data_IF_602202970098
#
_entry.id   IF_602202970098
#
_cell.length_a   1.000
_cell.length_b   1.000
_cell.length_c   1.000
_cell.angle_alpha   90.00
_cell.angle_beta   90.00
_cell.angle_gamma   90.00
#
_symmetry.space_group_name_H-M   'P 1'
#
loop_
_entity.id
_entity.type
_entity.pdbx_description
1 polymer ?
#
# COMPACT_ATOMS: atom_id res chain seq x y z
N UNK A 1 6.42 -4.81 -32.99
CA UNK A 1 5.78 -3.78 -32.36
C UNK A 1 4.52 -3.62 -32.34
N UNK A 2 4.31 -4.29 -30.86
CA UNK A 2 2.76 -3.62 -30.37
C UNK A 2 2.42 -3.50 -28.91
N UNK A 3 3.59 -4.15 -28.34
CA UNK A 3 4.29 -3.93 -26.83
C UNK A 3 4.40 -2.87 -26.46
N UNK A 4 4.45 -1.37 -27.42
CA UNK A 4 4.45 -0.48 -26.67
C UNK A 4 3.63 0.51 -26.93
N UNK A 5 2.23 0.63 -27.71
CA UNK A 5 1.02 1.06 -27.73
C UNK A 5 0.43 0.95 -26.38
N UNK A 6 0.09 -0.59 -26.04
CA UNK A 6 -0.42 -1.06 -24.89
C UNK A 6 -0.17 -0.72 -23.79
N UNK A 7 1.53 -0.44 -23.36
CA UNK A 7 2.04 0.23 -22.22
C UNK A 7 1.80 1.77 -22.04
N UNK A 8 1.83 2.39 -23.43
CA UNK A 8 1.52 3.88 -23.36
C UNK A 8 -0.24 4.27 -22.74
N UNK A 9 -0.99 3.18 -23.37
CA UNK A 9 -2.38 3.44 -22.96
C UNK A 9 -2.51 3.18 -21.35
N UNK A 10 -1.75 1.91 -21.22
CA UNK A 10 -2.01 1.50 -19.78
C UNK A 10 -1.62 2.67 -18.88
N UNK A 11 -0.69 3.62 -19.16
CA UNK A 11 0.42 4.45 -18.07
C UNK A 11 -0.61 5.79 -18.60
N UNK A 12 -1.36 6.12 -19.75
CA UNK A 12 -2.21 7.13 -19.35
C UNK A 12 -3.24 6.65 -18.51
N UNK A 13 -3.94 5.51 -19.06
CA UNK A 13 -4.77 5.08 -17.87
C UNK A 13 -4.68 5.10 -16.32
N UNK A 14 -3.41 5.11 -16.09
CA UNK A 14 -3.02 5.17 -14.82
C UNK A 14 -2.90 5.98 -14.30
N UNK A 15 -2.40 7.54 -15.15
CA UNK A 15 -2.17 8.91 -15.06
C UNK A 15 -3.48 9.50 -14.45
N UNK A 16 -4.57 9.48 -15.60
CA UNK A 16 -5.80 9.48 -15.70
C UNK A 16 -6.36 9.61 -14.03
N UNK A 17 -6.50 8.05 -13.62
CA UNK A 17 -7.10 7.07 -12.62
C UNK A 17 -6.23 8.25 -11.28
N UNK A 18 -4.69 8.14 -11.63
CA UNK A 18 -4.30 8.80 -10.25
C UNK A 18 -4.92 10.47 -9.79
N UNK A 19 -5.10 10.87 -10.99
CA UNK A 19 -5.85 11.96 -11.15
C UNK A 19 -7.22 12.44 -10.04
N UNK A 20 -7.65 11.32 -10.50
CA UNK A 20 -9.33 11.30 -9.95
C UNK A 20 -9.38 10.81 -9.01
N UNK A 21 -8.32 9.90 -7.94
CA UNK A 21 -7.96 9.43 -6.89
C UNK A 21 -7.96 10.74 -5.86
N UNK A 22 -7.27 11.84 -6.97
CA UNK A 22 -6.73 13.21 -5.88
C UNK A 22 -8.30 13.73 -5.65
N UNK A 23 -8.39 14.00 -6.52
CA UNK A 23 -10.42 14.76 -6.65
C UNK A 23 -10.98 13.83 -5.28
N UNK A 24 -10.66 12.61 -5.57
CA UNK A 24 -11.95 11.76 -4.17
C UNK A 24 -11.10 12.62 -3.29
N UNK A 25 -10.08 12.04 -3.23
CA UNK A 25 -9.11 12.45 -1.23
C UNK A 25 -9.30 13.32 -0.90
N UNK A 26 -9.43 14.43 -1.85
CA UNK A 26 -8.95 15.58 -1.51
C UNK A 26 -10.60 16.22 -0.78
N UNK A 27 -12.02 16.23 -1.41
CA UNK A 27 -13.52 16.28 -0.65
C UNK A 27 -13.44 14.90 -0.22
N UNK A 28 -13.02 14.40 0.32
CA UNK A 28 -13.87 13.60 1.44
C UNK A 28 -13.18 14.04 2.87
N UNK A 29 -13.63 14.28 3.74
CA UNK A 29 -13.17 15.02 5.12
C UNK A 29 -11.92 14.41 5.66
N UNK A 30 -11.10 14.87 6.33
CA UNK A 30 -10.02 14.12 7.26
C UNK A 30 -10.91 13.27 8.27
N UNK A 31 -9.78 12.25 8.59
CA UNK A 31 -10.19 11.17 9.36
C UNK A 31 -9.59 10.16 9.95
N UNK A 32 -9.61 9.52 10.45
CA UNK A 32 -8.59 8.63 11.63
C UNK A 32 -9.25 7.44 12.16
N UNK A 33 -8.97 6.02 11.28
CA UNK A 33 -10.05 4.47 11.94
C UNK A 33 -8.69 3.60 12.27
N UNK A 34 -9.20 3.19 13.02
CA UNK A 34 -8.65 1.85 13.30
C UNK A 34 -9.75 0.55 13.53
N UNK A 35 -9.10 -0.62 12.58
CA UNK A 35 -9.48 -2.27 12.26
C UNK A 35 -8.52 -2.66 13.06
N UNK A 36 -9.53 -3.82 14.09
CA UNK A 36 -9.08 -4.27 14.26
C UNK A 36 -9.22 -5.84 13.85
N UNK A 37 -8.10 -6.43 13.31
CA UNK A 37 -8.15 -7.72 12.74
C UNK A 37 -7.86 -8.56 13.85
N UNK A 38 -8.41 -9.87 13.98
CA UNK A 38 -8.43 -10.52 15.04
C UNK A 38 -9.08 -12.02 14.08
N UNK A 39 -8.89 -13.19 14.28
CA UNK A 39 -9.21 -14.39 13.44
C UNK A 39 -10.57 -15.07 14.70
N UNK A 40 -11.17 -15.52 14.05
CA UNK A 40 -12.51 -16.45 14.73
C UNK A 40 -12.31 -17.46 14.81
N UNK A 41 -11.55 -18.12 14.81
CA UNK A 41 -11.22 -19.75 14.44
C UNK A 41 -10.44 -20.19 16.03
N UNK A 42 -11.52 -21.00 16.58
CA UNK A 42 -10.79 -21.22 17.82
C UNK A 42 -9.69 -22.93 17.41
N UNK A 43 -8.93 -22.86 18.11
CA UNK A 43 -7.49 -23.72 17.90
C UNK A 43 -6.40 -23.41 16.87
N UNK A 44 -6.47 -22.03 16.01
CA UNK A 44 -5.80 -21.73 15.49
C UNK A 44 -5.53 -20.17 15.40
N UNK A 45 -5.85 -19.46 16.58
CA UNK A 45 -5.40 -18.11 17.02
C UNK A 45 -4.37 -17.42 17.14
N UNK A 46 -2.94 -18.64 17.59
CA UNK A 46 -1.82 -18.23 17.63
C UNK A 46 -1.00 -17.97 16.17
N UNK A 47 -1.53 -18.86 15.40
CA UNK A 47 -1.12 -18.99 13.96
C UNK A 47 -1.82 -17.83 12.88
N UNK A 48 -2.91 -17.48 13.39
CA UNK A 48 -3.50 -16.07 12.36
C UNK A 48 -3.10 -15.12 13.47
N UNK A 49 -2.99 -13.76 12.43
CA UNK A 49 -2.15 -12.67 13.32
C UNK A 49 -3.54 -11.83 13.90
N UNK A 50 -3.47 -11.10 14.98
CA UNK A 50 -4.21 -10.65 15.45
C UNK A 50 -3.31 -9.08 15.22
N UNK A 51 -3.83 -8.14 14.64
CA UNK A 51 -3.22 -6.39 14.18
C UNK A 51 -4.40 -5.48 14.35
N UNK A 52 -3.64 -4.45 14.39
CA UNK A 52 -4.97 -3.44 14.61
C UNK A 52 -3.71 -2.53 13.49
N UNK A 53 -4.88 -2.15 11.89
CA UNK A 53 -4.98 -1.28 10.65
C UNK A 53 -5.23 0.08 11.54
N UNK A 54 -3.87 1.25 11.16
CA UNK A 54 -4.46 2.13 12.04
C UNK A 54 -4.31 3.20 10.49
N UNK A 55 -5.88 3.76 10.27
CA UNK A 55 -5.25 4.61 8.60
C UNK A 55 -5.88 5.70 9.04
N UNK A 56 -4.98 6.63 8.82
CA UNK A 56 -4.97 8.21 8.71
C UNK A 56 -4.91 9.14 7.44
N UNK A 57 -6.13 9.66 6.90
CA UNK A 57 -6.22 10.45 5.66
C UNK A 57 -6.19 12.10 6.27
N UNK A 58 -5.51 12.81 5.59
CA UNK A 58 -4.78 14.34 5.84
C UNK A 58 -5.21 14.69 4.34
N UNK A 59 -6.39 15.35 3.89
CA UNK A 59 -6.29 15.91 2.49
C UNK A 59 -5.90 15.35 1.57
N UNK A 60 -5.30 15.24 0.33
CA UNK A 60 -5.59 13.74 -0.58
C UNK A 60 -4.45 12.89 -0.14
N UNK A 61 -3.82 12.97 1.38
CA UNK A 61 -2.63 11.97 1.49
C UNK A 61 -3.25 10.87 2.65
N UNK A 62 -3.46 9.26 2.10
CA UNK A 62 -3.40 8.22 3.04
C UNK A 62 -1.86 7.68 3.85
N UNK A 63 -1.99 7.80 4.80
CA UNK A 63 -0.64 6.59 5.81
C UNK A 63 -1.50 5.71 6.41
N UNK A 64 -1.06 4.28 6.24
CA UNK A 64 -1.47 2.94 6.73
C UNK A 64 -0.44 2.55 7.88
N UNK A 65 -0.84 2.61 8.91
CA UNK A 65 0.00 1.59 9.45
C UNK A 65 -0.19 0.27 9.73
N UNK A 66 0.60 -0.73 10.21
CA UNK A 66 0.20 -2.35 10.65
C UNK A 66 1.54 -2.54 10.76
N UNK A 67 1.59 -3.66 11.79
CA UNK A 67 1.89 -4.27 13.05
C UNK A 67 2.81 -5.92 12.70
N UNK A 68 2.03 -6.76 10.78
CA UNK A 68 2.63 -7.31 10.27
C UNK A 68 3.74 -7.26 9.77
N UNK A 69 4.84 -7.82 9.52
CA UNK A 69 5.74 -7.18 8.33
C UNK A 69 5.69 -8.62 7.60
N UNK A 70 5.63 -9.38 8.31
CA UNK A 70 6.06 -11.18 7.34
C UNK A 70 5.72 -12.27 7.82
N UNK A 71 4.97 -12.90 7.52
CA UNK A 71 4.76 -14.90 8.17
C UNK A 71 5.69 -15.73 7.36
N UNK A 72 6.50 -16.35 8.34
CA UNK A 72 7.48 -16.97 8.24
C UNK A 72 6.91 -18.88 8.86
N UNK A 73 6.81 -19.85 8.67
CA UNK A 73 6.63 -21.10 9.04
C UNK A 73 5.90 -21.39 10.26
N UNK A 74 4.60 -20.21 10.35
CA UNK A 74 3.41 -19.99 11.30
C UNK A 74 3.65 -18.58 12.41
N UNK A 75 4.83 -17.73 12.48
CA UNK A 75 5.53 -17.54 13.30
C UNK A 75 5.05 -15.99 12.58
N UNK A 76 4.52 -15.28 13.04
CA UNK A 76 4.21 -13.73 12.42
C UNK A 76 5.58 -12.64 12.81
N UNK A 77 6.16 -11.97 11.78
CA UNK A 77 6.91 -10.92 12.13
C UNK A 77 6.12 -9.80 12.60
N UNK A 78 6.85 -9.48 13.84
CA UNK A 78 6.06 -8.10 14.28
C UNK A 78 6.83 -7.14 13.79
N UNK A 79 6.41 -6.15 13.78
CA UNK A 79 7.09 -4.38 13.56
C UNK A 79 6.08 -3.64 13.04
N UNK A 80 6.90 -2.22 13.02
CA UNK A 80 6.40 -0.77 12.55
C UNK A 80 6.41 -0.76 11.38
N UNK A 81 5.52 -0.92 10.46
CA UNK A 81 5.42 -0.39 8.98
C UNK A 81 4.65 0.73 8.67
N UNK A 82 4.45 1.49 7.67
CA UNK A 82 3.62 2.14 7.25
C UNK A 82 4.01 2.36 6.12
N UNK A 83 2.89 2.39 5.21
CA UNK A 83 2.61 2.68 3.71
C UNK A 83 1.91 3.98 3.45
N UNK A 84 2.66 5.15 2.90
CA UNK A 84 2.30 6.59 2.58
C UNK A 84 1.72 6.72 1.18
N UNK A 85 0.45 6.43 1.17
CA UNK A 85 0.00 6.84 0.19
C UNK A 85 -0.06 8.44 -0.36
N UNK A 86 0.50 9.20 -1.29
CA UNK A 86 0.32 10.85 -1.71
C UNK A 86 -0.07 10.84 -3.08
N UNK A 87 -0.80 11.49 -3.40
CA UNK A 87 -1.84 12.06 -4.52
C UNK A 87 -1.34 13.46 -4.92
N UNK A 88 -1.52 13.42 -6.26
CA UNK A 88 -1.21 15.28 -6.39
C UNK A 88 -2.27 15.55 -7.75
N UNK A 89 -2.77 16.43 -8.23
CA UNK A 89 -3.09 17.03 -9.08
C UNK A 89 -2.94 16.85 -10.17
N UNK A 90 -1.71 16.99 -10.51
CA UNK A 90 -1.05 17.94 -11.81
C UNK A 90 0.03 16.44 -12.00
N UNK A 91 0.70 15.55 -11.14
CA UNK A 91 1.45 14.53 -11.17
C UNK A 91 1.55 13.39 -10.69
N UNK A 92 1.48 12.03 -11.22
CA UNK A 92 1.51 10.29 -10.64
C UNK A 92 1.59 10.83 -9.26
N UNK A 93 0.63 10.05 -8.46
CA UNK A 93 0.49 9.59 -6.99
C UNK A 93 2.12 8.83 -6.75
N UNK A 94 2.58 8.49 -5.30
CA UNK A 94 3.86 8.09 -4.72
C UNK A 94 3.03 7.09 -3.74
N UNK A 95 3.87 5.77 -3.84
CA UNK A 95 3.51 4.94 -2.33
C UNK A 95 5.09 5.08 -1.77
N UNK A 96 5.08 5.33 -0.97
CA UNK A 96 6.58 5.16 0.14
C UNK A 96 6.39 3.93 1.21
N UNK A 97 6.77 2.94 1.47
CA UNK A 97 7.33 2.10 2.08
C UNK A 97 8.24 2.74 3.66
N UNK A 98 7.60 2.75 4.52
CA UNK A 98 8.87 3.10 5.94
C UNK A 98 8.09 2.11 6.54
N UNK A 99 9.74 1.60 7.24
CA UNK A 99 9.91 0.51 8.23
C UNK A 99 10.80 1.69 9.17
N UNK A 100 9.72 1.60 10.26
CA UNK A 100 10.32 2.56 11.62
C UNK A 100 11.12 2.09 12.32
N UNK A 101 11.38 0.57 12.31
CA UNK A 101 12.46 -0.36 12.60
C UNK A 101 13.74 -0.09 12.56
N UNK A 102 13.95 -0.40 11.00
CA UNK A 102 14.79 -0.35 9.80
C UNK A 102 15.20 0.98 10.09
N UNK A 103 14.10 2.21 9.98
CA UNK A 103 14.45 3.21 9.77
C UNK A 103 14.95 3.98 8.39
N UNK A 104 14.07 2.68 7.53
CA UNK A 104 14.22 2.43 6.16
C UNK A 104 12.77 3.47 5.15
N UNK A 105 12.92 4.48 4.34
CA UNK A 105 11.80 5.20 3.23
C UNK A 105 12.63 4.35 2.17
N UNK A 106 11.19 3.58 1.55
CA UNK A 106 11.38 3.24 0.25
C UNK A 106 10.46 3.36 -0.94
N UNK A 107 10.37 4.49 -2.04
CA UNK A 107 9.82 4.85 -2.63
C UNK A 107 9.24 3.43 -3.90
N UNK A 108 8.22 2.54 -3.88
CA UNK A 108 7.29 1.75 -4.25
C UNK A 108 6.73 2.16 -5.70
N UNK A 109 6.66 3.47 -6.07
CA UNK A 109 5.67 3.72 -6.99
C UNK A 109 6.26 3.27 -8.61
N UNK A 110 7.18 2.74 -8.57
CA UNK A 110 7.78 2.39 -9.84
C UNK A 110 7.11 0.85 -10.14
N UNK A 111 7.00 0.30 -8.74
CA UNK A 111 5.84 -1.23 -9.02
C UNK A 111 4.61 -0.99 -9.47
N UNK A 112 3.70 0.13 -9.06
CA UNK A 112 2.74 0.24 -9.16
C UNK A 112 2.19 1.05 -11.06
N UNK A 113 3.32 2.10 -11.33
CA UNK A 113 3.16 2.27 -12.56
C UNK A 113 3.73 1.57 -13.92
N UNK A 114 4.58 0.93 -13.39
CA UNK A 114 5.45 -0.11 -14.53
C UNK A 114 4.84 -1.77 -14.14
N UNK A 115 3.35 -2.12 -14.14
CA UNK A 115 3.23 -3.61 -13.90
C UNK A 115 3.94 -4.37 -14.77
N UNK A 116 4.94 -5.19 -14.43
CA UNK A 116 5.52 -5.78 -15.17
C UNK A 116 5.05 -7.13 -14.51
N UNK A 117 5.46 -8.53 -14.65
CA UNK A 117 4.76 -9.87 -14.07
C UNK A 117 5.84 -9.47 -13.19
N UNK A 118 6.83 -9.26 -12.96
CA UNK A 118 8.27 -9.19 -11.84
C UNK A 118 7.70 -8.43 -11.21
N UNK A 119 7.23 -7.03 -11.28
CA UNK A 119 6.95 -6.19 -10.25
C UNK A 119 5.68 -6.41 -9.45
N UNK A 120 4.63 -6.92 -10.09
CA UNK A 120 3.75 -7.48 -9.25
C UNK A 120 4.16 -8.56 -8.48
N UNK A 121 5.10 -9.36 -9.01
CA UNK A 121 4.80 -10.68 -8.18
C UNK A 121 6.54 -9.90 -6.74
N UNK A 122 7.20 -9.01 -7.33
CA UNK A 122 8.33 -8.01 -5.98
C UNK A 122 7.18 -7.50 -5.10
N UNK A 123 5.96 -7.26 -5.97
CA UNK A 123 4.84 -6.17 -4.82
C UNK A 123 4.19 -7.22 -3.67
N UNK A 124 3.79 -8.17 -4.37
CA UNK A 124 3.37 -9.55 -3.76
C UNK A 124 4.43 -10.09 -2.71
N UNK A 125 5.80 -10.11 -2.89
CA UNK A 125 6.84 -10.43 -1.85
C UNK A 125 7.17 -9.17 -0.90
N UNK A 126 6.55 -8.01 -0.96
CA UNK A 126 6.62 -6.78 -0.26
C UNK A 126 5.36 -7.21 0.97
N UNK A 127 4.65 -7.78 0.42
CA UNK A 127 3.25 -7.90 1.30
C UNK A 127 3.29 -8.70 2.54
N UNK A 128 4.26 -9.89 1.86
CA UNK A 128 4.62 -11.15 2.66
C UNK A 128 5.49 -11.53 3.19
#
# INVERSE_FOLDING_TARGET
MLWSSAEKQTVELLTARSMVLYSILHDIPDFYVEIKLTSWVPLVSRALPSDTLKIWKKGSNIRCDFSIKDLHNTTWKRGRLSHLLRTFPDRPGQVVLLDHDARTAQDVSKFIMHPSKEAIDTSLEMLY
#
